data_IF_500691315412
#
_entry.id   IF_500691315412
#
_cell.length_a   1.000
_cell.length_b   1.000
_cell.length_c   1.000
_cell.angle_alpha   90.00
_cell.angle_beta   90.00
_cell.angle_gamma   90.00
#
_symmetry.space_group_name_H-M   'P 1'
#
loop_
_entity.id
_entity.type
_entity.pdbx_description
1 polymer ?
#
# COMPACT_ATOMS: atom_id res chain seq x y z
N UNK A 1 -8.94 -12.08 -9.62
CA UNK A 1 -8.54 -13.18 -10.05
C UNK A 1 -10.01 -14.00 -10.62
N UNK A 2 -9.41 -14.47 -11.15
CA UNK A 2 -10.79 -15.92 -11.72
C UNK A 2 -11.42 -16.69 -11.25
N UNK A 3 -12.47 -16.71 -11.01
CA UNK A 3 -12.91 -17.61 -10.08
C UNK A 3 -12.61 -19.04 -10.30
N UNK A 4 -12.54 -20.08 -9.19
CA UNK A 4 -11.77 -21.02 -9.48
C UNK A 4 -10.57 -21.00 -9.17
N UNK A 5 -9.92 -20.19 -9.41
CA UNK A 5 -8.36 -19.95 -8.96
C UNK A 5 -8.03 -19.51 -7.84
N UNK A 6 -7.05 -20.78 -7.07
CA UNK A 6 -6.90 -20.29 -5.75
C UNK A 6 -5.41 -19.61 -6.22
N UNK A 7 -5.15 -18.61 -5.58
CA UNK A 7 -3.97 -17.75 -5.29
C UNK A 7 -3.95 -17.21 -3.68
N UNK A 8 -2.31 -17.36 -4.00
CA UNK A 8 -2.24 -16.86 -2.29
C UNK A 8 -2.60 -15.14 -1.84
N UNK A 9 -2.50 -14.42 -3.47
CA UNK A 9 -2.33 -13.04 -3.31
C UNK A 9 -4.02 -12.21 -2.57
N UNK A 10 -4.75 -12.83 -2.70
CA UNK A 10 -6.11 -12.13 -2.20
C UNK A 10 -6.11 -12.53 -0.52
N UNK A 11 -5.43 -13.45 -0.13
CA UNK A 11 -5.46 -14.13 1.42
C UNK A 11 -4.38 -12.90 1.94
N UNK A 12 -3.20 -13.08 0.97
CA UNK A 12 -2.09 -11.92 1.56
C UNK A 12 -2.71 -10.61 1.87
N UNK A 13 -3.58 -9.83 0.67
CA UNK A 13 -4.62 -8.92 0.64
C UNK A 13 -5.39 -8.70 1.96
N UNK A 14 -5.83 -9.48 2.26
CA UNK A 14 -7.15 -9.64 3.31
C UNK A 14 -6.63 -9.68 4.68
N UNK A 15 -5.35 -10.06 5.23
CA UNK A 15 -4.66 -9.99 6.01
C UNK A 15 -3.62 -9.10 6.50
N UNK A 16 -3.30 -8.65 4.81
CA UNK A 16 -2.31 -7.25 5.06
C UNK A 16 -3.82 -5.64 5.54
N UNK A 17 -4.63 -5.89 4.92
CA UNK A 17 -5.57 -4.97 5.32
C UNK A 17 -5.67 -5.01 6.25
N UNK A 18 -6.08 -5.95 7.16
CA UNK A 18 -6.34 -6.07 8.68
C UNK A 18 -5.68 -5.63 9.46
N UNK A 19 -4.23 -6.66 9.07
CA UNK A 19 -3.65 -5.66 10.16
C UNK A 19 -3.26 -4.37 10.01
N UNK A 20 -3.12 -4.16 8.69
CA UNK A 20 -3.08 -2.22 9.32
C UNK A 20 -4.35 -1.58 9.54
N UNK A 21 -5.30 -2.31 9.40
CA UNK A 21 -6.50 -1.68 9.78
C UNK A 21 -6.58 -1.58 11.52
N UNK A 22 -6.04 -2.58 11.89
CA UNK A 22 -6.16 -3.13 13.67
C UNK A 22 -4.99 -2.16 13.99
N UNK A 23 -3.69 -1.51 13.39
CA UNK A 23 -2.58 -1.14 13.78
C UNK A 23 -3.05 0.53 13.64
N UNK A 24 -4.15 1.08 12.53
CA UNK A 24 -4.45 2.32 12.73
C UNK A 24 -5.37 2.56 13.71
N UNK A 25 -6.32 1.95 14.08
CA UNK A 25 -7.21 1.56 14.87
C UNK A 25 -7.02 1.58 16.03
N UNK A 26 -5.82 1.34 16.46
CA UNK A 26 -5.44 1.19 17.83
C UNK A 26 -4.36 2.38 17.94
N UNK A 27 -4.01 2.83 17.24
CA UNK A 27 -3.27 4.60 17.44
C UNK A 27 -4.75 5.29 17.37
N UNK A 28 -5.73 5.14 17.58
CA UNK A 28 -6.82 5.83 17.65
C UNK A 28 -7.94 5.46 18.57
N UNK A 29 -7.20 4.16 19.51
CA UNK A 29 -8.65 3.74 20.22
C UNK A 29 -8.11 4.71 21.72
N UNK A 30 -9.05 4.72 22.41
CA UNK A 30 -8.50 5.31 23.82
C UNK A 30 -8.35 4.73 25.22
N UNK A 31 -9.18 3.22 24.95
CA UNK A 31 -8.96 2.31 26.02
C UNK A 31 -7.77 1.09 26.00
N UNK A 32 -6.91 1.51 26.76
CA UNK A 32 -5.33 0.27 27.10
C UNK A 32 -5.55 -0.94 26.78
N UNK A 33 -6.63 -1.91 27.42
CA UNK A 33 -6.05 -2.75 26.64
C UNK A 33 -7.27 -3.52 25.14
N UNK A 34 -7.51 -2.27 24.76
CA UNK A 34 -8.08 -2.66 23.39
C UNK A 34 -7.19 -1.95 22.37
N UNK A 35 -6.49 -1.39 22.79
CA UNK A 35 -5.04 -0.86 22.41
C UNK A 35 -4.25 -1.71 22.12
N UNK A 36 -3.59 -2.57 23.15
CA UNK A 36 -3.15 -3.47 23.23
C UNK A 36 -3.24 -5.00 22.52
N UNK A 37 -4.75 -5.39 22.50
CA UNK A 37 -4.97 -6.21 21.68
C UNK A 37 -5.06 -6.14 20.27
N UNK A 38 -5.51 -4.34 19.86
CA UNK A 38 -5.25 -4.39 17.98
C UNK A 38 -4.17 -4.16 18.00
N UNK A 39 -3.09 -4.51 19.10
CA UNK A 39 -1.52 -3.76 18.17
C UNK A 39 -0.76 -5.13 17.63
N UNK A 40 -1.46 -6.29 19.25
CA UNK A 40 -0.87 -7.71 19.03
C UNK A 40 -1.55 -8.54 18.08
N UNK A 41 -2.82 -8.22 17.49
CA UNK A 41 -3.63 -8.97 16.29
C UNK A 41 -3.38 -8.31 15.19
N UNK A 42 -2.87 -7.13 15.12
CA UNK A 42 -2.39 -6.53 14.24
C UNK A 42 -0.64 -6.63 13.51
N UNK A 43 0.18 -6.80 14.56
CA UNK A 43 0.94 -7.72 14.36
C UNK A 43 0.60 -9.22 13.54
N UNK A 44 0.05 -9.76 14.43
CA UNK A 44 -0.29 -11.35 13.96
C UNK A 44 -0.75 -11.29 12.33
N UNK A 45 -1.90 -10.67 12.00
CA UNK A 45 -2.27 -10.38 10.76
C UNK A 45 -1.39 -10.01 9.72
N UNK A 46 -0.63 -8.98 9.87
CA UNK A 46 0.47 -8.63 9.11
C UNK A 46 1.41 -9.68 8.80
N UNK A 47 1.91 -10.20 9.27
CA UNK A 47 2.55 -11.45 9.21
C UNK A 47 2.50 -12.83 8.85
N UNK A 48 0.86 -12.85 8.88
CA UNK A 48 0.00 -13.94 7.81
C UNK A 48 -0.09 -13.20 6.61
N UNK A 49 0.06 -12.00 6.05
CA UNK A 49 0.05 -11.22 5.14
C UNK A 49 1.14 -11.29 4.34
N UNK A 50 2.11 -11.39 4.76
CA UNK A 50 3.93 -11.17 4.35
C UNK A 50 4.07 -13.06 3.78
N UNK A 51 3.60 -13.71 5.26
CA UNK A 51 3.67 -15.49 4.82
C UNK A 51 3.11 -15.72 3.87
N UNK A 52 2.00 -15.18 3.30
CA UNK A 52 0.78 -15.54 2.24
C UNK A 52 1.73 -15.58 1.20
N UNK A 53 2.13 -14.33 1.00
CA UNK A 53 2.25 -13.43 -0.47
C UNK A 53 3.47 -12.38 -0.36
N UNK A 54 4.65 -12.57 -0.60
CA UNK A 54 5.63 -11.43 -0.84
C UNK A 54 5.42 -10.08 -1.15
N UNK A 55 4.27 -9.98 -1.67
CA UNK A 55 4.32 -8.31 -2.59
C UNK A 55 3.13 -7.81 -1.22
N UNK A 56 2.96 -8.17 0.03
CA UNK A 56 2.09 -7.75 1.12
C UNK A 56 3.13 -6.23 1.81
N UNK A 57 4.57 -6.90 1.43
CA UNK A 57 5.50 -5.89 1.48
C UNK A 57 5.15 -4.33 1.25
N UNK A 58 4.16 -4.43 0.35
CA UNK A 58 3.61 -3.52 0.11
C UNK A 58 2.75 -2.21 0.96
N UNK A 59 2.00 -3.11 2.28
CA UNK A 59 1.21 -2.62 3.42
C UNK A 59 2.63 -2.38 4.64
N UNK A 60 3.70 -2.60 4.44
CA UNK A 60 4.64 -2.19 5.58
C UNK A 60 5.05 -0.54 5.25
N UNK A 61 6.03 -0.81 4.14
CA UNK A 61 6.12 0.66 3.30
C UNK A 61 5.86 1.80 3.59
N UNK A 62 4.42 1.98 3.26
CA UNK A 62 3.63 3.47 4.30
C UNK A 62 3.52 3.08 5.92
N UNK A 63 3.56 2.09 6.72
CA UNK A 63 3.28 2.19 8.20
C UNK A 63 4.53 3.16 8.57
N UNK A 64 6.12 2.25 8.30
CA UNK A 64 7.17 2.65 8.39
C UNK A 64 7.68 3.89 8.19
N UNK A 65 7.05 4.79 6.58
CA UNK A 65 6.58 6.07 6.25
C UNK A 65 5.95 7.10 7.13
N UNK A 66 4.71 6.32 8.01
CA UNK A 66 3.85 7.06 8.61
C UNK A 66 4.86 6.65 10.00
N UNK A 67 5.40 5.81 10.61
CA UNK A 67 6.53 6.57 12.12
C UNK A 67 7.20 6.84 11.91
N UNK A 68 8.24 7.42 10.91
CA UNK A 68 8.69 8.72 10.48
C UNK A 68 8.31 9.97 10.46
N UNK A 69 7.28 9.70 10.08
CA UNK A 69 6.15 11.00 10.18
C UNK A 69 5.34 11.23 11.30
N UNK A 70 5.71 10.29 12.39
CA UNK A 70 4.41 10.37 13.48
C UNK A 70 5.11 11.36 14.84
N UNK A 71 6.17 11.58 14.81
CA UNK A 71 7.25 12.33 15.68
C UNK A 71 7.01 14.20 15.33
N UNK A 72 6.67 14.22 14.17
CA UNK A 72 6.28 15.33 13.50
C UNK A 72 4.70 15.86 13.73
N UNK A 73 3.74 14.87 13.76
CA UNK A 73 2.49 15.28 13.49
C UNK A 73 1.28 14.95 14.68
N UNK A 74 2.22 13.79 15.57
CA UNK A 74 1.83 13.78 17.21
C UNK A 74 2.33 14.17 18.23
N UNK A 75 1.58 14.32 19.07
CA UNK A 75 2.02 15.17 20.31
C UNK A 75 2.01 13.79 22.04
N UNK A 76 1.22 12.46 21.36
CA UNK A 76 1.17 11.93 22.75
C UNK A 76 2.35 10.85 22.24
N UNK A 77 3.69 11.52 22.51
CA UNK A 77 4.49 10.49 22.39
C UNK A 77 4.84 9.52 23.33
N UNK A 78 4.83 9.41 24.64
CA UNK A 78 4.62 8.15 25.46
C UNK A 78 3.90 7.12 25.20
N UNK A 79 2.66 7.84 24.27
CA UNK A 79 1.94 6.30 23.55
C UNK A 79 2.64 5.91 22.76
N UNK A 80 3.35 6.71 22.14
CA UNK A 80 4.03 5.99 20.52
C UNK A 80 5.20 5.18 21.06
N UNK A 81 6.25 5.59 21.88
CA UNK A 81 7.36 5.10 22.79
C UNK A 81 6.63 3.42 22.64
N UNK A 82 5.49 2.64 22.95
CA UNK A 82 5.77 1.71 23.66
C UNK A 82 4.40 0.57 22.26
N UNK A 83 3.25 1.66 22.41
CA UNK A 83 2.79 0.63 20.72
C UNK A 83 3.32 0.51 19.75
N UNK A 84 4.16 1.63 19.12
CA UNK A 84 4.80 1.56 17.32
C UNK A 84 5.73 0.07 17.76
N UNK A 85 7.01 0.45 18.99
CA UNK A 85 7.96 -0.95 19.06
C UNK A 85 7.02 -2.14 19.24
N UNK A 86 6.13 -2.05 19.97
CA UNK A 86 4.79 -3.19 20.49
C UNK A 86 5.05 -3.96 19.22
N UNK A 87 4.28 -3.34 18.37
CA UNK A 87 3.44 -3.96 16.98
C UNK A 87 4.94 -4.41 15.61
N UNK A 88 5.62 -3.56 15.98
CA UNK A 88 7.04 -3.65 15.44
C UNK A 88 7.59 -5.50 16.02
N UNK A 89 7.75 -5.35 17.28
CA UNK A 89 8.06 -7.02 17.67
C UNK A 89 7.23 -7.63 17.82
N UNK A 90 5.83 -7.60 17.94
CA UNK A 90 4.94 -8.95 17.46
C UNK A 90 5.25 -9.64 16.31
N UNK A 91 4.90 -8.53 15.20
CA UNK A 91 5.16 -8.76 13.75
C UNK A 91 6.28 -9.78 13.46
N UNK A 92 7.58 -9.13 13.84
CA UNK A 92 8.84 -10.10 13.98
C UNK A 92 9.17 -11.22 14.54
N UNK A 93 8.55 -11.11 15.85
CA UNK A 93 8.22 -12.37 16.67
C UNK A 93 7.31 -13.52 15.32
N UNK A 94 5.87 -13.19 15.38
CA UNK A 94 5.49 -13.98 14.42
C UNK A 94 5.98 -14.51 13.27
N UNK A 95 6.45 -13.79 12.70
CA UNK A 95 7.31 -14.04 11.07
C UNK A 95 8.25 -15.14 11.83
N UNK A 96 8.87 -15.06 12.56
CA UNK A 96 10.26 -15.67 13.06
C UNK A 96 9.04 -17.40 12.91
N UNK A 97 7.95 -17.74 13.38
CA UNK A 97 7.27 -18.84 13.37
C UNK A 97 6.86 -19.72 11.97
N UNK A 98 6.91 -18.68 10.97
CA UNK A 98 6.77 -19.48 9.52
C UNK A 98 8.40 -19.47 9.26
N UNK A 99 8.61 -20.97 8.09
CA UNK A 99 9.59 -21.02 7.37
C UNK A 99 10.37 -20.18 6.64
N UNK A 100 9.09 -19.51 5.58
CA UNK A 100 9.21 -18.30 4.58
C UNK A 100 8.37 -17.55 5.00
N UNK A 101 8.73 -16.02 5.04
CA UNK A 101 10.13 -15.52 4.90
C UNK A 101 11.12 -15.80 6.85
N UNK A 102 10.28 -16.06 7.70
CA UNK A 102 11.41 -16.76 8.44
C UNK A 102 12.04 -15.52 9.28
N UNK A 103 12.71 -15.43 9.80
CA UNK A 103 13.72 -14.44 10.94
C UNK A 103 14.33 -14.15 10.01
N UNK A 104 14.88 -14.04 8.52
CA UNK A 104 15.51 -13.47 7.74
C UNK A 104 15.05 -12.38 7.16
N UNK A 105 13.88 -12.58 7.46
CA UNK A 105 12.56 -10.98 6.91
C UNK A 105 13.17 -9.55 7.05
N UNK A 106 13.85 -10.02 9.23
CA UNK A 106 13.82 -8.65 9.78
C UNK A 106 15.22 -8.04 8.96
N UNK A 107 16.19 -8.84 8.32
CA UNK A 107 17.51 -8.41 7.45
C UNK A 107 16.86 -7.77 6.42
N UNK A 108 15.99 -8.27 5.51
CA UNK A 108 15.43 -7.58 4.34
C UNK A 108 15.05 -6.29 4.04
N UNK A 109 14.63 -5.93 2.78
CA UNK A 109 14.25 -4.49 2.72
C UNK A 109 12.78 -4.47 3.74
N UNK A 110 12.30 -5.42 3.54
CA UNK A 110 10.64 -5.36 4.32
C UNK A 110 10.83 -5.30 5.73
N UNK A 111 11.56 -5.77 6.23
CA UNK A 111 12.11 -5.56 8.06
C UNK A 111 12.75 -4.10 8.33
N UNK A 112 13.79 -3.73 7.51
CA UNK A 112 14.38 -2.37 7.61
C UNK A 112 13.32 -1.41 7.39
N UNK A 113 12.81 -1.09 6.75
CA UNK A 113 11.74 -0.46 6.38
C UNK A 113 10.53 -0.13 7.60
N UNK A 114 10.66 -1.37 8.79
CA UNK A 114 9.75 -1.32 9.75
C UNK A 114 10.69 -0.45 10.77
N UNK A 115 11.99 -1.40 11.17
CA UNK A 115 13.00 -1.41 12.54
C UNK A 115 13.74 0.26 11.94
N UNK A 116 13.90 0.46 11.35
CA UNK A 116 14.93 2.29 11.15
C UNK A 116 13.97 3.16 11.41
N UNK A 117 12.65 2.98 10.83
CA UNK A 117 11.16 4.34 11.31
C UNK A 117 11.00 3.77 12.87
N UNK A 118 11.04 2.75 13.11
CA UNK A 118 10.57 2.61 14.85
C UNK A 118 11.98 3.09 15.07
N UNK A 119 13.33 2.83 15.49
CA UNK A 119 14.70 3.04 16.01
C UNK A 119 14.13 4.85 16.13
N UNK A 120 14.35 5.27 14.55
CA UNK A 120 13.99 6.86 14.40
C UNK A 120 12.97 7.52 15.46
N UNK A 121 11.75 7.03 15.66
CA UNK A 121 10.49 7.61 16.51
C UNK A 121 11.43 7.51 17.60
N UNK A 122 11.76 6.23 18.12
CA UNK A 122 12.19 6.47 19.58
C UNK A 122 13.26 7.46 19.72
N UNK A 123 14.36 7.59 19.20
CA UNK A 123 14.97 8.73 19.18
C UNK A 123 14.50 9.65 19.14
N UNK A 124 13.74 10.05 17.93
CA UNK A 124 13.10 11.15 17.73
C UNK A 124 12.82 12.07 19.08
N UNK A 125 11.54 11.13 19.60
CA UNK A 125 10.93 11.42 20.49
C UNK A 125 12.09 11.82 21.67
N UNK A 126 13.39 11.31 22.48
CA UNK A 126 14.25 11.52 23.86
C UNK A 126 15.01 12.40 22.64
N UNK A 127 15.22 12.88 21.93
CA UNK A 127 15.87 13.92 21.60
C UNK A 127 14.83 15.52 21.35
N UNK A 128 13.39 15.45 21.21
CA UNK A 128 12.26 16.43 21.74
C UNK A 128 12.40 16.82 23.15
N UNK A 129 12.86 15.48 23.75
CA UNK A 129 12.65 15.83 25.45
C UNK A 129 13.95 16.75 26.09
N UNK A 130 14.51 16.52 25.28
CA UNK A 130 16.68 17.10 25.86
C UNK A 130 16.39 18.60 24.73
N UNK A 131 15.48 18.66 23.64
CA UNK A 131 15.80 19.84 22.98
C UNK A 131 14.79 21.26 23.88
N UNK A 132 15.05 22.34 23.07
CA UNK A 132 14.47 23.55 23.17
C UNK A 132 13.47 23.43 22.38
N UNK A 133 11.96 24.04 22.78
CA UNK A 133 10.93 24.03 22.03
C UNK A 133 11.42 24.82 20.57
N UNK A 134 12.09 25.74 20.76
CA UNK A 134 12.39 26.31 19.20
C UNK A 134 13.46 25.40 18.41
N UNK A 135 14.13 24.66 18.99
CA UNK A 135 15.04 23.32 18.05
C UNK A 135 14.50 22.12 17.97
N UNK A 136 13.03 22.02 18.62
CA UNK A 136 12.54 20.50 18.64
C UNK A 136 12.78 19.92 17.31
N UNK A 137 11.63 20.53 15.77
CA UNK A 137 11.67 20.17 14.68
C UNK A 137 13.25 20.12 13.81
N UNK A 138 14.16 21.06 14.00
CA UNK A 138 15.31 21.04 13.33
C UNK A 138 16.01 19.94 13.83
N UNK A 139 16.06 19.62 15.12
CA UNK A 139 17.20 18.56 15.29
C UNK A 139 16.60 17.30 14.89
N UNK A 140 15.32 17.30 15.03
CA UNK A 140 14.44 16.27 14.38
C UNK A 140 14.80 15.64 12.70
N UNK A 141 15.06 16.97 12.38
CA UNK A 141 14.97 16.89 10.83
C UNK A 141 16.55 16.57 10.31
N UNK A 142 17.11 17.25 11.41
CA UNK A 142 19.06 16.61 11.62
C UNK A 142 19.45 14.76 11.76
N UNK A 143 18.60 14.81 12.78
CA UNK A 143 18.82 12.96 12.86
C UNK A 143 17.79 12.37 11.71
N UNK A 144 16.98 12.88 10.99
CA UNK A 144 16.07 12.52 9.92
C UNK A 144 17.37 11.63 9.01
N UNK A 145 18.26 13.71 8.41
CA UNK A 145 18.65 13.45 7.37
C UNK A 145 20.25 12.68 7.66
N UNK A 146 20.55 12.70 8.64
CA UNK A 146 22.08 12.14 9.45
C UNK A 146 21.26 10.55 9.13
N UNK A 147 20.23 10.10 9.62
CA UNK A 147 20.10 7.85 9.18
C UNK A 147 19.80 8.37 7.40
N UNK A 148 19.35 9.12 6.86
CA UNK A 148 19.26 8.99 4.92
C UNK A 148 20.40 9.24 4.93
N UNK A 149 21.72 10.10 5.32
CA UNK A 149 22.74 10.11 4.38
C UNK A 149 23.65 8.76 4.75
N UNK A 150 23.51 8.28 6.16
CA UNK A 150 24.41 7.42 6.79
C UNK A 150 24.18 5.72 6.35
N UNK A 151 22.57 5.70 5.85
CA UNK A 151 21.92 4.27 5.65
C UNK A 151 22.02 4.66 4.07
N UNK A 152 22.36 5.67 3.16
CA UNK A 152 22.49 5.49 1.73
C UNK A 152 24.34 5.35 1.62
N UNK A 153 24.96 5.25 2.37
CA UNK A 153 26.68 5.60 2.16
C UNK A 153 26.61 4.03 2.68
N UNK A 154 26.15 3.24 3.42
CA UNK A 154 26.42 1.87 3.71
C UNK A 154 25.64 0.86 2.62
N UNK A 155 24.44 1.34 2.00
CA UNK A 155 23.82 0.85 0.85
C UNK A 155 25.02 1.39 -0.17
N UNK A 156 25.72 1.98 -0.79
CA UNK A 156 26.32 2.25 -1.80
C UNK A 156 27.82 1.42 -1.47
N UNK A 157 28.20 1.48 -0.20
CA UNK A 157 29.57 0.82 -0.24
C UNK A 157 29.38 -0.60 0.16
N UNK A 158 28.31 -0.89 0.40
CA UNK A 158 27.69 -2.45 0.49
C UNK A 158 27.52 -3.49 -0.98
N UNK A 159 27.22 -2.31 -1.64
CA UNK A 159 26.75 -2.77 -3.40
C UNK A 159 28.36 -3.47 -4.14
N UNK A 160 29.00 -2.46 -3.99
CA UNK A 160 30.82 -3.24 -4.58
C UNK A 160 31.34 -4.28 -3.26
N UNK A 161 31.12 -4.17 -2.13
CA UNK A 161 32.08 -4.79 -1.30
C UNK A 161 31.37 -6.27 -0.25
N UNK A 162 29.91 -6.04 -0.43
CA UNK A 162 29.06 -7.01 -0.08
C UNK A 162 29.62 -7.45 1.40
N UNK A 163 29.52 -6.72 2.52
CA UNK A 163 29.98 -6.86 3.38
C UNK A 163 28.83 -7.15 4.37
N UNK A 164 27.84 -6.34 3.99
CA UNK A 164 26.53 -6.45 5.09
C UNK A 164 25.39 -7.77 4.21
N UNK A 165 24.95 -8.22 5.05
CA UNK A 165 23.66 -9.10 4.11
C UNK A 165 22.24 -8.17 3.39
N UNK A 166 22.83 -6.95 3.54
CA UNK A 166 21.61 -6.25 2.95
C UNK A 166 21.86 -5.93 1.15
N UNK A 167 20.75 -7.17 0.90
CA UNK A 167 20.33 -6.53 -0.39
C UNK A 167 20.12 -5.16 -1.30
N UNK A 168 21.57 -4.68 -2.00
CA UNK A 168 21.38 -2.95 -2.39
C UNK A 168 20.48 -2.69 -3.67
N UNK A 169 20.73 -3.71 -4.20
CA UNK A 169 19.34 -4.05 -5.42
C UNK A 169 18.54 -2.84 -5.15
N UNK A 170 17.52 -3.94 -4.09
CA UNK A 170 16.14 -3.76 -3.32
C UNK A 170 16.33 -2.43 -2.98
N UNK A 171 17.22 -1.93 -2.84
CA UNK A 171 17.11 -0.57 -1.88
C UNK A 171 16.93 0.72 -3.60
N UNK A 172 17.73 0.39 -4.54
CA UNK A 172 18.09 1.05 -5.49
C UNK A 172 16.42 1.02 -6.55
N UNK A 173 16.33 -0.44 -6.44
CA UNK A 173 15.19 -0.53 -7.29
C UNK A 173 13.68 0.44 -6.28
N UNK A 174 13.62 0.62 -5.37
CA UNK A 174 12.88 1.44 -4.31
C UNK A 174 12.89 2.87 -4.67
N UNK A 175 14.39 3.25 -4.94
CA UNK A 175 14.70 4.96 -5.65
C UNK A 175 14.01 4.75 -7.02
N UNK A 176 14.15 3.91 -7.84
CA UNK A 176 14.07 3.80 -9.23
C UNK A 176 13.18 2.36 -9.69
N UNK A 177 12.32 2.09 -10.15
CA UNK A 177 11.61 0.96 -9.70
C UNK A 177 11.68 0.46 -11.47
N UNK A 178 12.18 1.49 -12.13
CA UNK A 178 12.18 1.11 -13.44
C UNK A 178 13.68 0.46 -13.82
N UNK A 179 14.58 0.49 -12.76
CA UNK A 179 15.80 -0.40 -12.87
C UNK A 179 15.48 -1.88 -12.94
N UNK A 180 14.73 -2.67 -12.73
CA UNK A 180 13.85 -4.23 -12.58
C UNK A 180 13.53 -4.26 -13.98
N UNK A 181 14.13 -3.51 -15.03
CA UNK A 181 13.52 -3.99 -16.54
C UNK A 181 15.03 -3.98 -17.22
N UNK A 182 16.07 -4.00 -16.65
CA UNK A 182 17.29 -4.51 -17.21
C UNK A 182 17.68 -5.49 -17.06
N UNK A 183 16.86 -6.49 -16.35
CA UNK A 183 17.20 -7.80 -16.12
C UNK A 183 16.31 -8.34 -17.22
N UNK A 184 16.56 -9.10 -18.56
CA UNK A 184 16.10 -10.23 -19.31
C UNK A 184 15.26 -10.73 -18.69
N UNK A 185 15.18 -11.73 -17.80
CA UNK A 185 15.02 -12.66 -17.13
C UNK A 185 13.20 -12.09 -16.65
N UNK A 186 13.80 -10.67 -15.79
CA UNK A 186 12.46 -10.40 -15.09
C UNK A 186 11.77 -9.69 -16.21
N UNK A 187 12.27 -9.04 -17.39
CA UNK A 187 11.35 -8.77 -18.59
C UNK A 187 10.60 -9.71 -18.98
N UNK A 188 11.11 -11.27 -19.52
CA UNK A 188 10.38 -12.17 -19.88
C UNK A 188 9.20 -12.80 -19.28
N UNK A 189 8.93 -12.08 -18.37
CA UNK A 189 7.87 -12.62 -17.55
C UNK A 189 6.68 -11.33 -17.77
N UNK A 190 5.47 -11.66 -18.37
CA UNK A 190 4.57 -10.38 -18.44
C UNK A 190 3.94 -9.80 -17.78
N UNK A 191 3.61 -10.65 -16.44
CA UNK A 191 3.53 -10.03 -14.83
C UNK A 191 4.38 -8.90 -14.25
N UNK A 192 5.52 -8.71 -14.87
CA UNK A 192 6.48 -7.70 -14.94
C UNK A 192 6.87 -6.90 -15.27
N UNK A 193 5.92 -6.67 -16.33
CA UNK A 193 5.86 -5.51 -17.42
C UNK A 193 5.42 -4.59 -16.46
N UNK A 194 6.10 -2.91 -17.25
CA UNK A 194 5.53 -1.65 -16.71
C UNK A 194 4.49 -0.92 -16.91
N UNK A 195 3.59 -0.65 -15.92
CA UNK A 195 2.23 -0.13 -16.37
C UNK A 195 2.06 1.11 -17.11
N UNK A 196 1.42 0.85 -18.07
CA UNK A 196 0.83 2.35 -19.14
C UNK A 196 0.21 2.83 -18.52
N UNK A 197 -0.12 4.51 -18.88
CA UNK A 197 -1.37 5.22 -18.22
C UNK A 197 -2.47 4.30 -19.26
N UNK A 198 -2.62 4.27 -20.25
CA UNK A 198 -3.48 3.11 -20.91
C UNK A 198 -4.12 2.31 -20.60
N UNK A 199 -2.87 1.27 -19.33
CA UNK A 199 -3.40 0.08 -19.24
C UNK A 199 -3.96 0.54 -17.84
N UNK A 200 -3.51 1.44 -17.11
CA UNK A 200 -4.01 1.92 -15.57
C UNK A 200 -5.82 2.56 -15.64
N UNK A 201 -5.92 3.34 -16.84
CA UNK A 201 -6.30 3.42 -17.16
C UNK A 201 -7.92 2.39 -17.48
N UNK A 202 -7.36 1.57 -18.01
CA UNK A 202 -8.43 0.54 -18.18
C UNK A 202 -8.75 -0.53 -16.75
N UNK A 203 -8.06 -0.40 -16.29
CA UNK A 203 -8.04 -0.97 -14.86
C UNK A 203 -9.29 -0.13 -13.76
N UNK A 204 -8.87 0.94 -13.76
CA UNK A 204 -9.57 2.16 -12.45
C UNK A 204 -10.29 3.32 -13.40
N UNK A 205 -10.31 3.45 -14.39
CA UNK A 205 -11.43 4.20 -15.05
C UNK A 205 -11.48 5.36 -14.23
N UNK A 206 -12.89 5.29 -14.02
CA UNK A 206 -13.42 6.78 -13.31
C UNK A 206 -12.83 6.86 -11.80
N UNK A 207 -12.04 6.05 -11.20
CA UNK A 207 -11.50 6.32 -10.13
C UNK A 207 -10.59 6.75 -9.90
N UNK A 208 -10.24 6.90 -11.13
CA UNK A 208 -8.63 8.11 -10.87
C UNK A 208 -9.05 9.36 -10.98
N UNK A 209 -10.31 10.05 -11.78
CA UNK A 209 -10.76 11.55 -11.53
C UNK A 209 -11.01 11.58 -10.16
N UNK A 210 -11.83 10.81 -9.52
CA UNK A 210 -12.49 10.73 -8.26
C UNK A 210 -11.38 10.48 -7.17
N UNK A 211 -9.95 10.07 -7.38
CA UNK A 211 -9.05 9.63 -6.75
C UNK A 211 -7.67 11.19 -7.00
N UNK A 212 -7.77 12.07 -8.16
CA UNK A 212 -7.15 13.03 -7.95
C UNK A 212 -7.98 14.42 -7.16
N UNK A 213 -9.52 14.42 -6.99
CA UNK A 213 -10.32 15.30 -6.81
C UNK A 213 -9.81 14.99 -5.09
N UNK A 214 -9.86 13.39 -4.51
CA UNK A 214 -10.00 13.25 -3.30
C UNK A 214 -8.40 13.85 -2.80
N UNK A 215 -7.30 13.77 -3.49
CA UNK A 215 -5.97 14.16 -2.89
C UNK A 215 -5.98 16.06 -3.20
N UNK A 216 -6.72 16.53 -3.93
CA UNK A 216 -6.85 17.65 -3.76
C UNK A 216 -7.32 18.31 -2.60
N UNK A 217 -8.35 17.34 -2.48
CA UNK A 217 -9.28 18.24 -1.14
C UNK A 217 -8.63 17.90 -0.23
N UNK A 218 -7.85 16.79 0.26
CA UNK A 218 -6.68 16.66 1.36
C UNK A 218 -5.93 17.46 1.40
N UNK A 219 -4.97 18.26 0.14
CA UNK A 219 -3.78 18.75 0.38
C UNK A 219 -4.54 20.65 0.52
N UNK A 220 -5.85 20.83 0.31
CA UNK A 220 -6.44 21.59 -0.19
C UNK A 220 -6.70 22.36 1.18
N UNK A 221 -6.38 21.57 2.25
CA UNK A 221 -6.77 21.92 3.89
C UNK A 221 -8.28 21.87 4.25
N UNK A 222 -9.22 21.44 3.16
CA UNK A 222 -11.00 21.64 3.16
C UNK A 222 -11.23 20.61 4.16
N UNK A 223 -10.72 19.59 4.39
CA UNK A 223 -11.43 18.26 5.45
C UNK A 223 -11.13 18.95 6.94
N UNK A 224 -12.30 18.88 7.51
CA UNK A 224 -12.12 19.23 8.78
C UNK A 224 -11.41 18.33 9.66
N UNK A 225 -10.81 18.87 10.48
CA UNK A 225 -10.31 17.36 11.71
C UNK A 225 -11.04 16.79 12.28
N UNK A 226 -12.44 17.08 12.44
CA UNK A 226 -13.40 16.45 12.88
C UNK A 226 -13.89 15.02 11.72
N UNK A 227 -13.54 15.60 10.36
CA UNK A 227 -13.65 14.28 9.47
C UNK A 227 -12.67 13.37 9.71
N UNK A 228 -11.57 14.04 9.64
CA UNK A 228 -9.84 13.20 9.21
C UNK A 228 -9.17 14.11 10.26
N UNK A 229 -8.38 13.29 11.57
CA UNK A 229 -7.22 13.83 12.07
C UNK A 229 -5.93 13.91 10.73
N UNK A 230 -4.80 14.49 11.64
CA UNK A 230 -3.50 15.09 10.74
C UNK A 230 -2.90 13.66 10.18
N UNK A 231 -2.65 13.11 11.34
CA UNK A 231 -1.69 11.56 11.23
C UNK A 231 -2.70 10.72 10.01
N UNK A 232 -3.94 10.66 9.98
CA UNK A 232 -4.77 9.97 9.05
C UNK A 232 -5.13 10.73 7.35
N UNK A 233 -4.57 11.97 7.40
CA UNK A 233 -3.87 12.69 6.45
C UNK A 233 -2.63 12.21 5.58
N UNK A 234 -2.06 12.47 6.52
CA UNK A 234 -0.30 11.98 6.25
C UNK A 234 -0.68 10.75 5.54
N UNK A 235 -0.74 9.43 6.82
CA UNK A 235 -1.00 8.20 6.31
C UNK A 235 -1.64 7.86 5.01
N UNK A 236 -2.84 8.86 4.69
CA UNK A 236 -3.61 8.36 3.06
C UNK A 236 -2.68 8.84 2.15
N UNK A 237 -2.53 10.03 2.30
CA UNK A 237 -1.24 10.46 1.24
C UNK A 237 -0.35 9.68 1.56
N UNK A 238 0.75 9.27 2.07
CA UNK A 238 1.84 8.42 1.95
C UNK A 238 1.27 6.91 1.71
N UNK A 239 0.10 6.10 1.97
CA UNK A 239 -0.38 4.78 1.44
C UNK A 239 -0.62 5.20 -0.16
N UNK A 240 -1.63 6.22 -0.28
CA UNK A 240 -1.57 5.92 -2.10
C UNK A 240 -1.03 6.24 -2.85
N UNK A 241 0.45 7.48 -2.46
CA UNK A 241 0.99 8.01 -3.40
C UNK A 241 2.37 6.39 -3.14
N UNK A 242 2.39 5.74 -2.34
CA UNK A 242 3.55 4.24 -2.45
C UNK A 242 2.54 3.68 -3.28
N UNK A 243 1.31 3.10 -3.61
CA UNK A 243 0.48 2.65 -4.48
C UNK A 243 0.71 2.89 -5.31
N UNK A 244 0.66 4.22 -5.90
CA UNK A 244 0.38 4.25 -7.64
C UNK A 244 2.04 4.70 -7.85
N UNK A 245 3.23 5.02 -6.94
CA UNK A 245 4.29 4.44 -7.16
C UNK A 245 4.61 3.31 -7.41
N UNK A 246 4.82 2.08 -6.56
CA UNK A 246 5.20 0.56 -6.66
C UNK A 246 4.52 0.06 -7.54
N UNK A 247 3.36 0.25 -7.88
CA UNK A 247 2.68 -0.42 -8.61
C UNK A 247 3.13 -0.25 -10.54
N UNK A 248 3.50 0.89 -10.66
CA UNK A 248 4.23 1.30 -11.94
C UNK A 248 5.23 0.55 -12.29
N UNK A 249 6.05 0.13 -11.31
CA UNK A 249 7.07 -0.88 -11.88
C UNK A 249 6.43 -2.15 -12.45
N UNK A 250 5.25 -3.17 -11.79
CA UNK A 250 4.77 -4.01 -11.86
C UNK A 250 3.23 -4.09 -12.50
N UNK A 251 2.52 -4.78 -13.42
CA UNK A 251 1.69 -4.86 -13.47
C UNK A 251 0.96 -5.77 -12.44
N UNK A 252 1.55 -6.56 -12.13
CA UNK A 252 0.78 -7.27 -10.68
C UNK A 252 1.04 -6.56 -9.83
N UNK A 253 1.48 -5.46 -9.32
CA UNK A 253 1.29 -4.92 -8.35
C UNK A 253 -0.09 -3.48 -8.51
N UNK A 254 -0.62 -3.69 -9.79
CA UNK A 254 -1.74 -2.71 -9.99
C UNK A 254 -2.84 -2.74 -9.09
N UNK A 255 -2.81 -3.87 -8.01
CA UNK A 255 -3.74 -4.17 -7.06
C UNK A 255 -3.75 -2.93 -6.03
N UNK A 256 -2.61 -2.72 -5.97
CA UNK A 256 -1.79 -1.99 -4.80
C UNK A 256 -2.48 -0.38 -5.12
N UNK A 257 -2.24 0.36 -6.53
CA UNK A 257 -2.79 1.28 -6.85
C UNK A 257 -4.12 1.28 -7.07
N UNK A 258 -5.11 0.36 -6.93
CA UNK A 258 -6.86 -0.15 -7.12
C UNK A 258 -7.42 0.41 -5.51
N UNK A 259 -6.63 -0.70 -4.63
CA UNK A 259 -6.65 0.19 -3.07
C UNK A 259 -6.51 1.23 -2.86
N UNK A 260 -5.59 1.71 -3.01
CA UNK A 260 -4.99 3.50 -2.93
C UNK A 260 -6.10 4.46 -3.90
N UNK A 261 -6.56 4.24 -4.87
CA UNK A 261 -7.12 4.89 -5.60
C UNK A 261 -8.48 4.66 -5.17
N UNK A 262 -9.00 3.78 -4.44
CA UNK A 262 -10.36 3.24 -3.96
C UNK A 262 -10.48 4.47 -2.97
N UNK A 263 -9.61 4.58 -2.18
CA UNK A 263 -9.23 5.43 -1.11
C UNK A 263 -9.67 6.70 -0.58
N UNK A 264 -8.29 7.27 -2.05
CA UNK A 264 -8.96 8.80 -2.44
C UNK A 264 -10.14 8.75 -2.89
N UNK A 265 -10.64 8.22 -4.02
CA UNK A 265 -12.04 8.55 -4.23
C UNK A 265 -12.93 8.21 -3.17
N UNK A 266 -12.91 7.29 -2.50
CA UNK A 266 -14.29 7.25 -1.42
C UNK A 266 -14.01 8.54 -0.45
N UNK A 267 -12.54 9.37 -0.24
CA UNK A 267 -12.92 10.46 0.63
C UNK A 267 -13.45 11.71 -0.12
N UNK A 268 -12.85 11.30 -1.76
CA UNK A 268 -13.86 12.85 -2.04
C UNK A 268 -15.43 12.68 -2.27
N UNK A 269 -15.87 11.11 -2.80
CA UNK A 269 -17.37 10.86 -2.94
C UNK A 269 -18.18 11.09 -1.76
N UNK A 270 -17.60 11.02 -0.60
CA UNK A 270 -17.79 11.07 0.95
C UNK A 270 -18.29 12.68 0.95
N UNK A 271 -17.27 13.45 0.74
CA UNK A 271 -16.92 14.91 0.43
C UNK A 271 -18.04 15.51 0.11
N UNK A 272 -18.08 14.88 -1.28
CA UNK A 272 -18.84 15.74 -2.78
C UNK A 272 -20.48 15.49 -1.94
N UNK A 273 -20.73 14.06 -1.41
CA UNK A 273 -21.67 13.76 -1.76
C UNK A 273 -22.67 14.23 -0.03
N UNK A 274 -21.95 14.45 1.02
CA UNK A 274 -22.20 15.27 2.09
C UNK A 274 -22.33 16.69 1.90
N UNK A 275 -21.27 17.63 0.92
CA UNK A 275 -22.17 18.64 0.54
C UNK A 275 -23.21 18.89 -0.64
N UNK A 276 -23.50 18.00 -1.33
CA UNK A 276 -24.92 17.91 -2.16
C UNK A 276 -25.83 18.05 -1.05
N UNK A 277 -26.20 16.76 -0.51
CA UNK A 277 -27.02 16.78 0.50
C UNK A 277 -27.36 17.95 1.25
N UNK A 278 -26.26 18.76 1.60
CA UNK A 278 -26.21 20.08 2.50
C UNK A 278 -27.25 20.91 2.00
N UNK A 279 -27.03 20.81 0.60
CA UNK A 279 -27.91 22.05 -0.04
C UNK A 279 -29.28 22.12 0.13
N UNK A 280 -29.71 23.34 0.70
CA UNK A 280 -30.96 23.84 1.10
C UNK A 280 -31.44 24.62 -0.03
N UNK A 281 -32.08 23.73 -1.44
CA UNK A 281 -32.08 24.84 -1.80
C UNK A 281 -34.34 24.31 -1.82
N UNK A 282 -35.23 25.36 -1.89
CA UNK A 282 -36.33 25.40 -2.16
C UNK A 282 -37.26 24.72 -3.30
N UNK A 283 -38.44 23.62 -3.04
CA UNK A 283 -38.88 22.77 -3.73
C UNK A 283 -38.72 21.87 -4.86
N UNK A 284 -39.77 21.15 -5.21
CA UNK A 284 -39.03 19.90 -6.51
C UNK A 284 -37.83 19.26 -7.04
N UNK A 285 -37.00 20.78 -6.97
CA UNK A 285 -35.86 20.93 -8.12
C UNK A 285 -34.86 20.80 -7.07
N UNK A 286 -34.60 20.37 -5.77
CA UNK A 286 -33.93 20.02 -4.91
C UNK A 286 -33.84 18.18 -5.12
N UNK A 287 -34.78 17.79 -5.24
CA UNK A 287 -35.30 16.28 -5.25
C UNK A 287 -34.01 16.18 -6.38
N UNK A 288 -34.58 16.69 -7.46
CA UNK A 288 -34.20 16.16 -9.00
C UNK A 288 -32.50 16.43 -8.85
N UNK A 289 -32.31 17.14 -8.35
CA UNK A 289 -30.69 17.67 -8.86
C UNK A 289 -29.87 16.39 -7.47
N UNK A 290 -30.89 16.17 -6.50
CA UNK A 290 -29.79 15.04 -5.66
C UNK A 290 -30.12 13.90 -6.06
N UNK A 291 -31.06 13.74 -7.11
CA UNK A 291 -31.68 11.90 -7.73
C UNK A 291 -30.58 11.84 -8.99
N UNK A 292 -30.45 13.34 -9.71
CA UNK A 292 -29.61 13.25 -10.70
C UNK A 292 -28.15 13.05 -10.81
N UNK A 293 -27.94 13.87 -9.21
CA UNK A 293 -26.00 13.14 -8.70
C UNK A 293 -26.33 11.81 -8.77
N UNK A 294 -26.92 11.11 -7.60
CA UNK A 294 -26.98 9.70 -7.53
C UNK A 294 -27.04 8.68 -8.99
N UNK A 295 -27.89 9.36 -9.98
CA UNK A 295 -28.05 8.72 -11.55
C UNK A 295 -26.51 8.93 -11.98
N UNK A 296 -26.02 10.27 -12.25
CA UNK A 296 -24.75 9.89 -12.32
C UNK A 296 -23.80 9.36 -12.20
N UNK A 297 -23.62 9.70 -10.46
CA UNK A 297 -22.66 8.74 -10.35
C UNK A 297 -22.75 7.01 -10.35
N UNK A 298 -23.80 6.51 -9.98
CA UNK A 298 -24.17 5.30 -10.58
C UNK A 298 -23.93 4.68 -11.84
N UNK A 299 -23.94 5.62 -13.09
CA UNK A 299 -24.16 5.64 -14.20
C UNK A 299 -22.32 5.81 -14.76
N UNK A 300 -21.43 6.48 -14.32
CA UNK A 300 -20.24 7.14 -13.80
C UNK A 300 -19.60 4.91 -13.46
N UNK A 301 -19.69 4.40 -12.36
CA UNK A 301 -19.67 3.58 -11.85
C UNK A 301 -20.04 1.97 -12.29
N UNK A 302 -21.20 2.10 -13.11
CA UNK A 302 -21.53 1.44 -14.36
C UNK A 302 -20.92 1.22 -15.21
N UNK A 303 -20.61 2.81 -15.96
CA UNK A 303 -19.69 2.13 -17.42
C UNK A 303 -18.64 1.15 -17.58
N UNK A 304 -17.60 1.21 -16.77
CA UNK A 304 -16.75 0.61 -16.90
C UNK A 304 -17.05 -1.30 -17.33
N UNK A 305 -18.39 -1.26 -16.07
CA UNK A 305 -18.84 -2.86 -16.41
C UNK A 305 -18.97 -3.52 -17.65
N UNK A 306 -19.77 -2.39 -18.56
CA UNK A 306 -19.95 -2.71 -19.68
C UNK A 306 -19.54 -2.64 -20.74
N UNK A 307 -18.67 -0.89 -20.92
CA UNK A 307 -18.06 -0.73 -21.83
C UNK A 307 -16.27 -0.62 -21.58
N UNK A 308 -15.99 -0.27 -22.87
CA UNK A 308 -16.14 -1.44 -24.18
C UNK A 308 -16.29 -2.56 -24.50
N UNK A 309 -17.24 -3.09 -25.18
CA UNK A 309 -17.81 -4.10 -25.34
C UNK A 309 -16.75 -5.13 -25.12
N UNK A 310 -16.04 -5.51 -25.66
CA UNK A 310 -14.84 -6.50 -25.71
C UNK A 310 -13.64 -6.41 -24.40
N UNK A 311 -13.50 -5.60 -23.83
CA UNK A 311 -13.00 -5.04 -22.85
C UNK A 311 -13.43 -4.30 -21.75
N UNK A 312 -13.97 -5.13 -21.11
CA UNK A 312 -15.28 -4.54 -20.28
C UNK A 312 -14.81 -5.61 -18.75
N UNK A 313 -15.44 -5.36 -17.81
CA UNK A 313 -15.19 -6.17 -16.63
C UNK A 313 -15.52 -7.20 -16.18
N UNK A 314 -17.09 -7.51 -17.16
CA UNK A 314 -18.02 -8.56 -17.54
C UNK A 314 -17.41 -9.41 -18.40
N UNK A 315 -17.22 -9.03 -19.52
CA UNK A 315 -16.55 -9.99 -20.22
C UNK A 315 -14.76 -10.73 -19.27
N UNK A 316 -14.11 -9.76 -18.65
CA UNK A 316 -12.97 -10.13 -18.04
C UNK A 316 -13.54 -11.00 -16.89
N UNK A 317 -14.74 -11.08 -16.52
CA UNK A 317 -15.11 -12.60 -15.86
C UNK A 317 -15.16 -13.33 -16.48
N UNK A 318 -15.95 -13.42 -17.21
CA UNK A 318 -16.91 -14.99 -18.15
C UNK A 318 -15.73 -15.22 -18.48
N UNK A 319 -14.66 -14.89 -19.12
CA UNK A 319 -13.75 -15.62 -19.47
C UNK A 319 -13.37 -16.78 -18.26
N UNK A 320 -13.10 -18.01 -19.05
CA UNK A 320 -13.09 -19.36 -18.70
C UNK A 320 -11.93 -19.07 -17.52
N UNK A 321 -11.56 -20.09 -16.27
CA UNK A 321 -10.79 -20.22 -15.57
C UNK A 321 -9.55 -20.69 -16.84
N UNK A 322 -8.28 -20.24 -16.60
CA UNK A 322 -6.82 -20.67 -17.43
C UNK A 322 -6.78 -21.86 -17.40
N UNK A 323 -7.63 -22.73 -16.31
CA UNK A 323 -7.19 -24.16 -15.85
C UNK A 323 -8.19 -25.03 -17.14
N UNK A 324 -9.64 -24.20 -17.47
CA UNK A 324 -9.86 -24.79 -18.60
C UNK A 324 -9.53 -24.46 -19.63
N UNK A 325 -9.49 -23.07 -20.01
CA UNK A 325 -8.76 -22.80 -21.46
C UNK A 325 -7.50 -23.81 -22.09
N UNK A 326 -6.18 -23.92 -20.69
CA UNK A 326 -5.45 -24.42 -20.67
C UNK A 326 -5.24 -26.08 -21.51
N UNK A 327 -6.49 -26.49 -20.63
CA UNK A 327 -6.38 -28.12 -21.08
C UNK A 327 -7.45 -28.24 -21.87
N UNK A 328 -8.09 -27.45 -22.78
CA UNK A 328 -8.90 -27.47 -23.83
C UNK A 328 -9.04 -27.45 -25.54
N UNK A 329 -7.85 -26.14 -25.47
CA UNK A 329 -7.96 -24.98 -26.59
C UNK A 329 -7.02 -24.58 -27.08
N UNK A 330 -5.60 -25.04 -26.72
CA UNK A 330 -4.84 -24.92 -27.19
C UNK A 330 -3.91 -26.98 -26.88
N UNK A 331 -3.59 -27.18 -27.98
CA UNK A 331 -2.82 -28.65 -27.98
C UNK A 331 -1.08 -28.08 -27.48
N UNK A 332 -0.53 -28.99 -27.15
CA UNK A 332 0.99 -28.15 -26.87
C UNK A 332 1.19 -28.25 -28.28
N UNK A 333 2.43 -26.94 -28.13
CA UNK A 333 2.99 -26.82 -29.12
C UNK A 333 4.38 -28.16 -29.56
N UNK A 334 4.28 -28.31 -30.52
CA UNK A 334 5.47 -29.13 -30.66
C UNK A 334 7.33 -29.19 -29.75
N UNK A 335 7.11 -27.70 -29.79
CA UNK A 335 8.63 -27.18 -28.93
C UNK A 335 8.26 -27.41 -27.44
N UNK A 336 6.69 -27.75 -26.96
CA UNK A 336 6.60 -28.42 -25.96
C UNK A 336 6.83 -29.81 -25.85
N UNK A 337 6.42 -30.31 -26.44
CA UNK A 337 6.45 -31.92 -26.65
C UNK A 337 7.76 -32.35 -26.60
N UNK A 338 8.70 -31.69 -27.52
CA UNK A 338 10.06 -32.05 -27.34
C UNK A 338 11.22 -31.95 -26.28
N UNK A 339 10.72 -30.59 -25.70
CA UNK A 339 10.90 -30.59 -24.48
C UNK A 339 10.60 -31.33 -23.43
N UNK A 340 9.86 -32.15 -24.00
CA UNK A 340 9.25 -33.15 -22.49
C UNK A 340 9.87 -34.28 -23.18
N UNK A 341 9.85 -34.53 -23.75
CA UNK A 341 10.54 -35.38 -24.48
C UNK A 341 12.68 -35.12 -24.12
N UNK A 342 13.42 -34.44 -24.37
CA UNK A 342 14.14 -34.06 -23.86
C UNK A 342 14.46 -34.41 -22.34
N UNK A 343 13.27 -34.09 -21.72
CA UNK A 343 13.41 -33.99 -20.04
C UNK A 343 13.43 -35.57 -19.80
N UNK A 344 12.57 -36.45 -20.81
CA UNK A 344 12.84 -37.92 -20.49
C UNK A 344 14.00 -38.52 -20.17
#
# INVERSE_FOLDING_TARGET
GSIGWFKSEPLGIFYGLLGLYLFLSAIHSKNKKIIISKIIFGGIMMSFGISSWGGNQFFIIPIGLLILALPFVRKDHKFLLWSVPLFVIIFILTLSIFERPGLTFAYSFGGFSLIIPTIFLVSSIFIQKISKDETKIRNNLFLLISIIIIGSFLIVINDDSNLLPLPSFRYLNAINPFLTTIDPLTDSVAEHATTSIKLSYFFHSVWMIFAGIGIWIILSKKIPQSFMKNDMKVFVLIFGISGVYLSSSFIRLEVFASISLIVFSSIALSILTKNIFKIKLFGKKIYLFKISYVIIILFLFTLPLVFPENNNWISSIDSPPIIFTGATSNPPTNDWLETLEWIK
#
